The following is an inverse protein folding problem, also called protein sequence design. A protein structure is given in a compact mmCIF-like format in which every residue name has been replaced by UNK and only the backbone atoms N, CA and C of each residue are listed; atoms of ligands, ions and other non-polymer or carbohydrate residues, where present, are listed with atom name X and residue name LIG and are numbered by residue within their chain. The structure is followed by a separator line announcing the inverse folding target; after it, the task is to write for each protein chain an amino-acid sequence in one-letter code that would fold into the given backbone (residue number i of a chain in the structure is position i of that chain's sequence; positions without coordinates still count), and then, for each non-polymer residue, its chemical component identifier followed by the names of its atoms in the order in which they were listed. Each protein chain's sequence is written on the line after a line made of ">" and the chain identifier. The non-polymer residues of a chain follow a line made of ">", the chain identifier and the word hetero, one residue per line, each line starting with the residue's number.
data_IF_677631256580
#
_entry.id   IF_677631256580
#
_cell.length_a   1.000
_cell.length_b   1.000
_cell.length_c   1.000
_cell.angle_alpha   90.00
_cell.angle_beta   90.00
_cell.angle_gamma   90.00
#
_symmetry.space_group_name_H-M   'P 1'
#
loop_
_entity.id
_entity.type
_entity.pdbx_description
1 polymer ?
#
# COMPACT_ATOMS: atom_id res chain seq x y z
N UNK A 1 -25.53 0.63 -22.34
CA UNK A 1 -24.94 1.69 -21.57
C UNK A 1 -25.29 2.08 -20.30
N UNK A 2 -23.95 2.30 -19.52
CA UNK A 2 -24.65 2.55 -17.89
C UNK A 2 -25.14 3.92 -17.75
N UNK A 3 -26.40 4.45 -17.18
CA UNK A 3 -26.89 5.89 -17.43
C UNK A 3 -26.28 5.97 -16.38
N UNK A 4 -25.29 7.49 -16.67
CA UNK A 4 -24.70 7.90 -15.25
C UNK A 4 -25.55 8.30 -14.21
N UNK A 5 -25.91 8.07 -13.59
CA UNK A 5 -26.84 8.35 -12.30
C UNK A 5 -25.98 9.93 -11.27
N UNK A 6 -26.53 10.80 -11.74
CA UNK A 6 -26.14 12.15 -11.20
C UNK A 6 -26.82 12.52 -9.74
N UNK A 7 -26.21 12.77 -8.99
CA UNK A 7 -26.37 13.45 -7.41
C UNK A 7 -25.89 14.44 -6.93
N UNK A 8 -26.92 15.15 -6.30
CA UNK A 8 -26.39 16.40 -5.61
C UNK A 8 -26.36 16.42 -4.09
N UNK A 9 -25.25 16.70 -3.71
CA UNK A 9 -24.38 16.54 -2.24
C UNK A 9 -24.03 17.89 -1.51
N UNK A 10 -24.86 18.08 -0.48
CA UNK A 10 -24.73 19.39 0.03
C UNK A 10 -23.15 19.21 0.48
N UNK A 11 -22.12 20.63 -0.04
CA UNK A 11 -20.78 20.66 0.31
C UNK A 11 -20.88 20.97 2.55
N UNK A 12 -21.70 21.43 3.29
CA UNK A 12 -22.06 22.14 4.75
C UNK A 12 -22.42 20.63 5.80
N UNK A 13 -23.26 19.89 4.57
CA UNK A 13 -23.74 18.60 5.71
C UNK A 13 -23.73 17.17 5.04
N UNK A 14 -23.35 17.39 4.10
CA UNK A 14 -23.22 15.65 3.54
C UNK A 14 -24.41 15.63 2.51
N UNK A 15 -25.75 15.74 2.72
CA UNK A 15 -26.91 15.41 2.66
C UNK A 15 -26.82 15.10 1.00
N UNK A 16 -27.44 14.03 0.28
CA UNK A 16 -27.73 14.10 -0.54
C UNK A 16 -28.85 14.18 -1.21
N UNK A 17 -29.04 14.29 -2.65
CA UNK A 17 -30.46 14.52 -3.06
C UNK A 17 -30.59 14.19 -4.66
N UNK A 18 -31.28 13.42 -5.42
CA UNK A 18 -31.41 13.52 -6.32
C UNK A 18 -31.92 14.35 -7.88
N UNK A 19 -32.36 15.69 -6.94
CA UNK A 19 -32.60 16.78 -7.52
C UNK A 19 -31.98 17.87 -6.88
N UNK A 20 -31.50 19.15 -7.45
CA UNK A 20 -31.29 20.88 -7.00
C UNK A 20 -32.25 20.98 -6.01
N UNK A 21 -32.30 21.45 -4.86
CA UNK A 21 -33.17 21.65 -3.95
C UNK A 21 -33.01 23.01 -3.81
N UNK A 22 -31.91 23.98 -4.11
CA UNK A 22 -31.36 25.17 -4.01
C UNK A 22 -30.98 25.71 -1.96
N UNK A 23 -32.17 24.94 -1.40
CA UNK A 23 -31.85 25.22 0.00
C UNK A 23 -31.50 23.27 0.88
N UNK A 24 -30.75 23.34 1.82
CA UNK A 24 -30.12 21.80 2.04
C UNK A 24 -31.37 21.74 3.05
N UNK A 25 -32.02 21.01 3.01
CA UNK A 25 -33.37 19.82 4.08
C UNK A 25 -32.45 20.24 5.11
N UNK A 26 -31.65 19.20 5.53
CA UNK A 26 -30.68 18.66 6.61
C UNK A 26 -30.44 20.06 7.90
N UNK A 27 -29.00 20.79 6.84
CA UNK A 27 -29.25 22.04 7.65
C UNK A 27 -29.18 23.52 7.15
N UNK A 28 -30.43 23.38 6.44
CA UNK A 28 -30.99 24.42 6.36
C UNK A 28 -30.16 25.64 5.48
N UNK A 29 -28.87 25.10 5.12
CA UNK A 29 -28.42 26.18 3.94
C UNK A 29 -28.38 26.30 2.59
N UNK A 30 -28.35 27.57 1.73
CA UNK A 30 -28.85 27.97 0.53
C UNK A 30 -27.60 27.89 -0.31
N UNK A 31 -27.64 27.34 -1.40
CA UNK A 31 -26.98 27.12 -2.55
C UNK A 31 -25.63 26.16 -2.14
N UNK A 32 -25.60 25.20 -1.32
CA UNK A 32 -24.52 24.78 -0.92
C UNK A 32 -24.60 22.97 -1.81
N UNK A 33 -25.48 22.88 -2.49
CA UNK A 33 -25.18 21.68 -3.54
C UNK A 33 -24.02 21.81 -4.46
N UNK A 34 -23.49 20.65 -4.65
CA UNK A 34 -22.92 20.21 -5.61
C UNK A 34 -23.30 19.30 -6.69
N UNK A 35 -22.92 19.15 -8.08
CA UNK A 35 -23.50 18.12 -8.33
C UNK A 35 -21.80 17.31 -8.61
N UNK A 36 -22.20 16.00 -8.12
CA UNK A 36 -21.43 14.86 -8.27
C UNK A 36 -22.05 13.74 -9.06
N UNK A 37 -21.22 13.08 -10.35
CA UNK A 37 -21.39 11.94 -11.06
C UNK A 37 -21.24 11.00 -10.07
N UNK A 38 -21.93 9.75 -10.17
CA UNK A 38 -21.61 8.32 -9.28
C UNK A 38 -21.00 8.06 -10.60
N UNK A 39 -20.18 7.63 -11.06
CA UNK A 39 -19.17 6.59 -11.64
C UNK A 39 -19.53 5.02 -10.97
N UNK A 40 -20.84 4.36 -11.06
CA UNK A 40 -20.76 3.47 -10.43
C UNK A 40 -19.60 2.51 -11.48
N UNK A 41 -18.31 2.09 -10.30
CA UNK A 41 -17.67 1.29 -10.76
C UNK A 41 -18.11 -0.11 -11.01
N UNK A 42 -18.24 -0.40 -12.45
CA UNK A 42 -18.47 -2.19 -12.57
C UNK A 42 -16.92 -2.55 -11.51
N UNK A 43 -17.48 -3.27 -10.77
CA UNK A 43 -16.44 -3.79 -10.23
C UNK A 43 -16.16 -4.61 -10.57
N UNK A 44 -14.96 -4.69 -11.88
CA UNK A 44 -14.04 -5.75 -11.68
C UNK A 44 -13.95 -6.25 -10.29
N UNK A 45 -14.52 -7.48 -10.63
CA UNK A 45 -14.14 -8.19 -9.56
C UNK A 45 -12.73 -9.02 -9.57
N UNK A 46 -11.38 -8.46 -9.66
CA UNK A 46 -10.14 -9.19 -9.07
C UNK A 46 -10.87 -9.62 -7.82
N UNK A 47 -11.22 -10.73 -8.25
CA UNK A 47 -11.52 -11.86 -7.14
C UNK A 47 -10.65 -11.49 -5.74
N UNK A 48 -10.77 -10.69 -4.63
CA UNK A 48 -10.13 -10.78 -3.57
C UNK A 48 -10.01 -12.26 -2.84
N UNK A 49 -9.12 -13.01 -3.41
CA UNK A 49 -8.75 -14.12 -2.47
C UNK A 49 -9.26 -14.65 -1.07
N UNK A 50 -10.51 -15.27 -1.23
CA UNK A 50 -11.06 -15.31 0.37
C UNK A 50 -10.04 -15.18 1.38
N UNK A 51 -10.01 -14.26 2.05
CA UNK A 51 -9.45 -13.73 3.28
C UNK A 51 -8.93 -14.93 4.15
N UNK A 52 -8.21 -15.67 4.27
CA UNK A 52 -7.94 -16.83 5.15
C UNK A 52 -9.10 -16.23 6.57
N UNK A 53 -10.48 -17.41 6.52
CA UNK A 53 -11.09 -17.69 7.74
C UNK A 53 -10.04 -17.71 8.91
N UNK A 54 -10.35 -16.01 9.13
CA UNK A 54 -9.75 -15.71 10.76
C UNK A 54 -10.78 -15.46 11.64
N UNK A 55 -11.21 -16.78 11.92
CA UNK A 55 -12.03 -16.92 13.25
C UNK A 55 -11.17 -16.42 14.25
N UNK A 56 -12.01 -15.62 15.50
CA UNK A 56 -11.48 -15.33 16.85
C UNK A 56 -11.37 -16.47 17.25
N UNK A 57 -10.50 -16.62 17.34
CA UNK A 57 -9.57 -17.73 18.98
C UNK A 57 -8.88 -17.08 20.04
N UNK A 58 -8.96 -18.32 21.00
CA UNK A 58 -8.68 -17.94 22.76
C UNK A 58 -6.90 -17.54 22.51
N UNK A 59 -6.39 -17.05 23.27
CA UNK A 59 -4.94 -16.73 23.36
C UNK A 59 -4.04 -17.93 23.26
N UNK A 60 -4.81 -18.61 24.42
CA UNK A 60 -4.48 -19.53 25.02
C UNK A 60 -4.27 -20.82 23.62
N UNK A 61 -5.04 -21.20 23.01
CA UNK A 61 -5.05 -22.05 21.74
C UNK A 61 -4.26 -21.72 21.01
N UNK A 62 -3.07 -20.35 20.80
CA UNK A 62 -2.15 -20.17 19.90
C UNK A 62 -0.84 -21.21 20.19
N UNK A 63 -0.28 -21.94 19.27
CA UNK A 63 0.96 -22.72 19.36
C UNK A 63 1.72 -21.47 18.50
N UNK A 64 2.71 -20.95 19.41
CA UNK A 64 3.60 -20.13 18.67
C UNK A 64 4.64 -21.05 17.67
N UNK A 65 4.29 -20.92 16.35
CA UNK A 65 5.20 -21.36 15.17
C UNK A 65 6.52 -19.99 14.86
N UNK A 66 7.47 -20.82 14.71
CA UNK A 66 8.90 -20.15 14.10
C UNK A 66 8.30 -19.88 12.95
N UNK A 67 8.39 -18.55 12.55
CA UNK A 67 8.78 -18.13 10.85
C UNK A 67 10.14 -17.99 10.53
N UNK A 68 9.94 -18.78 9.66
CA UNK A 68 10.97 -19.05 8.30
C UNK A 68 11.72 -17.41 8.14
N UNK A 69 13.12 -17.23 7.77
CA UNK A 69 13.66 -15.83 8.29
C UNK A 69 14.57 -15.62 7.22
N UNK A 70 14.39 -15.28 6.09
CA UNK A 70 15.38 -14.92 5.13
C UNK A 70 16.45 -13.61 5.60
N UNK A 71 17.96 -14.19 5.56
CA UNK A 71 18.84 -13.04 6.18
C UNK A 71 19.05 -11.90 4.57
N UNK A 72 18.60 -10.69 5.07
CA UNK A 72 19.31 -9.53 4.72
C UNK A 72 20.81 -9.23 3.64
N UNK A 73 21.73 -9.95 4.48
CA UNK A 73 23.04 -10.19 4.49
C UNK A 73 23.75 -8.90 5.04
N UNK A 74 22.81 -8.59 6.20
CA UNK A 74 23.37 -7.47 6.94
C UNK A 74 22.82 -7.74 8.10
N UNK A 75 24.00 -7.75 9.54
CA UNK A 75 23.65 -7.90 10.28
C UNK A 75 22.83 -7.32 11.35
N UNK A 76 23.34 -5.84 11.11
CA UNK A 76 22.45 -4.81 12.02
C UNK A 76 21.27 -4.94 11.83
N UNK A 77 20.96 -4.95 10.12
CA UNK A 77 19.22 -4.72 9.82
C UNK A 77 18.58 -6.24 9.98
N UNK A 78 19.29 -7.44 9.74
CA UNK A 78 18.61 -8.35 10.59
C UNK A 78 18.33 -8.84 12.38
N UNK A 79 19.39 -7.72 12.64
CA UNK A 79 19.02 -7.39 14.54
C UNK A 79 17.82 -6.28 14.33
N UNK A 80 17.50 -5.60 13.35
CA UNK A 80 16.45 -4.73 13.70
C UNK A 80 14.96 -5.32 13.37
N UNK A 81 15.28 -6.44 12.31
CA UNK A 81 14.24 -7.09 11.35
C UNK A 81 14.19 -7.86 12.65
N UNK A 82 14.61 -8.85 13.99
CA UNK A 82 14.52 -9.45 14.43
C UNK A 82 14.60 -11.11 14.22
N UNK A 83 16.02 -11.06 13.07
CA UNK A 83 16.63 -11.92 12.67
C UNK A 83 16.37 -12.47 11.16
N UNK A 84 15.62 -11.14 10.57
CA UNK A 84 15.54 -11.06 8.75
C UNK A 84 14.43 -11.00 8.47
N UNK A 85 14.44 -11.06 7.14
CA UNK A 85 12.85 -10.88 6.90
C UNK A 85 11.93 -12.19 6.72
N UNK A 86 10.67 -11.45 7.35
CA UNK A 86 9.83 -12.92 7.70
C UNK A 86 9.00 -13.16 5.99
N UNK A 87 8.66 -14.24 5.56
CA UNK A 87 7.89 -14.34 5.03
C UNK A 87 6.23 -14.10 4.37
N UNK A 88 5.69 -13.59 3.70
CA UNK A 88 4.77 -12.77 3.73
C UNK A 88 4.44 -11.76 4.52
N UNK A 89 5.55 -10.84 5.27
CA UNK A 89 5.54 -9.70 5.61
C UNK A 89 5.48 -8.35 4.71
N UNK A 90 5.13 -7.38 5.18
CA UNK A 90 5.57 -5.96 4.37
C UNK A 90 6.20 -5.30 5.55
N UNK A 91 7.56 -4.59 4.88
CA UNK A 91 8.31 -3.89 5.75
C UNK A 91 8.29 -2.30 5.25
N UNK A 92 8.02 -1.25 6.48
CA UNK A 92 8.03 -0.18 5.78
C UNK A 92 9.22 0.64 6.04
N UNK A 93 10.35 1.00 5.04
CA UNK A 93 11.16 2.00 5.20
C UNK A 93 10.94 3.63 5.09
N UNK A 94 11.16 4.75 6.46
CA UNK A 94 10.84 5.79 6.14
C UNK A 94 12.11 6.55 6.73
N UNK A 95 12.19 7.45 6.12
CA UNK A 95 13.58 8.13 6.30
C UNK A 95 13.51 9.44 5.55
N UNK A 96 14.10 10.66 5.86
CA UNK A 96 14.47 12.13 4.93
C UNK A 96 14.66 11.77 3.86
N UNK A 97 14.23 12.44 2.79
CA UNK A 97 14.72 12.35 1.59
C UNK A 97 16.31 12.94 1.56
N UNK A 98 17.28 11.53 0.53
CA UNK A 98 18.78 11.74 0.70
C UNK A 98 19.15 11.12 1.47
N UNK A 99 18.56 10.57 2.66
CA UNK A 99 19.17 9.77 3.81
C UNK A 99 19.80 8.37 3.45
N UNK A 100 19.37 7.89 1.90
CA UNK A 100 19.88 6.70 1.66
C UNK A 100 19.02 5.66 1.22
N UNK A 101 17.63 5.22 1.97
CA UNK A 101 16.64 4.44 1.62
C UNK A 101 16.98 3.65 0.40
N UNK A 102 16.92 4.12 -0.90
CA UNK A 102 16.85 3.78 -2.27
C UNK A 102 18.33 3.03 -2.49
N UNK A 103 19.61 3.55 -1.28
CA UNK A 103 21.19 2.71 -1.62
C UNK A 103 20.57 2.06 -1.22
N UNK A 104 20.22 1.58 0.46
CA UNK A 104 20.02 0.41 1.68
C UNK A 104 19.35 -0.39 0.56
N UNK A 105 18.17 -0.39 0.00
CA UNK A 105 17.05 -1.37 -0.89
C UNK A 105 18.10 -1.63 -2.01
N UNK A 106 19.01 -1.47 -2.80
CA UNK A 106 19.53 -1.64 -4.03
C UNK A 106 20.67 -2.57 -3.38
N UNK A 107 21.39 -2.19 -2.37
CA UNK A 107 22.54 -2.72 -1.85
C UNK A 107 22.14 -4.41 -1.04
N UNK A 108 20.47 -4.09 -0.49
CA UNK A 108 19.55 -5.79 0.24
C UNK A 108 19.20 -6.64 -0.93
N UNK A 109 19.19 -5.82 -2.15
CA UNK A 109 18.31 -6.84 -3.31
C UNK A 109 19.86 -7.33 -3.83
N UNK A 110 21.33 -7.28 -3.56
CA UNK A 110 22.30 -7.71 -4.08
C UNK A 110 22.74 -8.93 -3.15
N UNK A 111 22.31 -8.27 -1.97
CA UNK A 111 22.86 -9.05 -0.96
C UNK A 111 21.83 -10.07 -0.23
N UNK A 112 20.63 -9.87 -0.33
CA UNK A 112 19.68 -11.07 0.19
C UNK A 112 19.73 -12.19 -1.06
N UNK A 113 20.14 -13.68 0.39
CA UNK A 113 19.89 -15.35 -0.59
C UNK A 113 18.76 -15.55 0.45
N UNK A 114 17.73 -15.60 -0.74
CA UNK A 114 16.52 -16.06 -0.69
C UNK A 114 16.06 -17.53 -1.74
N UNK A 115 14.97 -17.98 -1.32
CA UNK A 115 14.59 -19.15 -2.13
C UNK A 115 13.93 -18.37 -3.39
N UNK A 116 14.14 -17.43 -3.81
CA UNK A 116 13.57 -16.83 -4.81
C UNK A 116 14.54 -16.01 -5.25
N UNK A 117 13.76 -15.16 -6.73
CA UNK A 117 14.44 -13.88 -7.21
C UNK A 117 13.93 -12.53 -6.82
N UNK A 118 14.90 -11.77 -6.56
CA UNK A 118 14.24 -10.48 -6.22
C UNK A 118 14.10 -9.31 -7.58
N UNK A 119 12.27 -8.36 -7.14
CA UNK A 119 12.22 -8.28 -8.18
C UNK A 119 12.27 -5.94 -7.27
N UNK A 120 13.01 -5.23 -7.98
CA UNK A 120 12.75 -3.78 -7.43
C UNK A 120 12.25 -2.80 -8.55
N UNK A 121 10.88 -2.52 -8.18
CA UNK A 121 9.96 -1.45 -8.75
C UNK A 121 10.53 0.30 -8.17
N UNK A 122 10.77 0.82 -9.35
CA UNK A 122 10.78 1.83 -9.19
C UNK A 122 10.18 2.85 -10.26
N UNK A 123 9.11 4.01 -10.02
CA UNK A 123 8.83 5.27 -10.73
C UNK A 123 9.41 6.14 -10.15
N UNK A 124 10.09 6.39 -9.18
CA UNK A 124 10.97 7.65 -9.19
C UNK A 124 12.59 8.05 -10.22
N UNK A 125 12.32 6.67 -10.82
CA UNK A 125 13.95 6.67 -11.38
C UNK A 125 14.20 5.87 -12.37
N UNK A 126 14.77 6.31 -13.70
CA UNK A 126 14.77 5.77 -14.62
C UNK A 126 15.61 3.89 -14.27
N UNK A 127 15.62 2.88 -15.39
CA UNK A 127 16.04 1.98 -14.97
C UNK A 127 17.26 2.14 -15.50
N UNK A 128 18.07 2.60 -16.15
CA UNK A 128 19.47 2.87 -16.60
C UNK A 128 20.22 3.90 -15.81
N UNK A 129 19.60 4.95 -14.57
CA UNK A 129 19.69 5.67 -13.21
C UNK A 129 20.13 4.63 -12.24
N UNK A 130 19.11 3.66 -12.30
CA UNK A 130 19.33 2.40 -11.04
C UNK A 130 20.17 1.42 -11.19
N UNK A 131 20.69 1.27 -12.85
CA UNK A 131 21.88 0.54 -13.56
C UNK A 131 22.72 0.96 -13.03
N UNK A 132 22.93 2.36 -13.24
CA UNK A 132 24.45 2.93 -13.09
C UNK A 132 24.81 2.76 -11.53
N UNK A 133 24.02 2.85 -10.79
CA UNK A 133 24.17 3.20 -9.58
C UNK A 133 24.21 1.77 -8.45
N UNK A 134 23.69 0.94 -9.04
CA UNK A 134 24.02 -0.55 -8.81
C UNK A 134 25.31 -1.21 -9.29
N UNK A 135 25.51 -0.85 -10.42
CA UNK A 135 27.45 -1.53 -10.58
C UNK A 135 28.23 -0.29 -9.56
N UNK A 136 27.74 0.51 -8.86
CA UNK A 136 28.92 0.95 -7.86
C UNK A 136 28.99 0.53 -6.34
N UNK A 137 27.80 0.01 -6.50
CA UNK A 137 26.84 -1.00 -5.41
C UNK A 137 28.00 -2.31 -4.80
N UNK A 138 27.82 -2.64 -6.01
CA UNK A 138 28.42 -3.89 -6.52
C UNK A 138 30.46 -4.26 -6.36
N UNK A 139 30.91 -3.39 -7.00
CA UNK A 139 32.60 -2.93 -6.62
C UNK A 139 32.57 -2.83 -5.87
N UNK A 140 32.50 -3.33 -4.69
CA UNK A 140 33.13 -2.44 -2.74
C UNK A 140 32.62 -4.16 -2.63
#
# INVERSE_FOLDING_TARGET
>A
MAKNKTVFVCNECGYESGKWLGKCPACGSWNTFFEQKIVESKNSSLKAEKGTNNVPQKLNSYEAKETIRTSTGFDELDRVLGGGLVKGSLILLGGEPGIGKSTLILQLCDKVRGEGQVLYVSGEESAEQIKLRADRLRNK
#
